data_IF_203524503487
#
_entry.id   IF_203524503487
#
_cell.length_a   1.000
_cell.length_b   1.000
_cell.length_c   1.000
_cell.angle_alpha   90.00
_cell.angle_beta   90.00
_cell.angle_gamma   90.00
#
_symmetry.space_group_name_H-M   'P 1'
#
loop_
_entity.id
_entity.type
_entity.pdbx_description
1 polymer ?
#
# COMPACT_ATOMS: atom_id res chain seq x y z
N UNK A 1 -6.73 -3.60 -79.45
CA UNK A 1 -6.88 -2.55 -78.77
C UNK A 1 -7.69 -2.28 -78.07
N UNK A 2 -8.01 -3.11 -76.58
CA UNK A 2 -7.00 -2.21 -75.40
C UNK A 2 -8.09 -0.81 -74.83
N UNK A 3 -8.44 -0.78 -73.76
CA UNK A 3 -8.10 -1.37 -72.88
C UNK A 3 -9.14 -0.16 -71.65
N UNK A 4 -9.84 -0.82 -70.25
CA UNK A 4 -9.18 -0.96 -69.18
C UNK A 4 -10.24 -0.24 -68.17
N UNK A 5 -10.55 -1.29 -67.31
CA UNK A 5 -11.39 -1.18 -66.17
C UNK A 5 -10.94 0.34 -65.07
N UNK A 6 -11.74 0.58 -64.53
CA UNK A 6 -11.73 1.56 -63.43
C UNK A 6 -12.66 1.04 -62.42
N UNK A 7 -12.66 -0.14 -61.31
CA UNK A 7 -13.00 -0.03 -60.36
C UNK A 7 -13.01 1.16 -59.45
N UNK A 8 -14.30 0.85 -59.09
CA UNK A 8 -14.83 2.55 -57.70
C UNK A 8 -13.85 1.72 -56.65
N UNK A 9 -13.07 2.08 -56.01
CA UNK A 9 -12.68 1.47 -54.71
C UNK A 9 -13.77 2.32 -54.01
N UNK A 10 -14.27 1.45 -52.82
CA UNK A 10 -14.97 1.63 -51.47
C UNK A 10 -14.01 2.10 -50.59
N UNK A 11 -13.97 3.12 -50.17
CA UNK A 11 -13.73 3.58 -48.84
C UNK A 11 -13.22 2.75 -47.76
N UNK A 12 -13.28 2.05 -47.47
CA UNK A 12 -13.05 0.91 -46.20
C UNK A 12 -12.93 2.18 -45.57
N UNK A 13 -13.61 2.50 -44.66
CA UNK A 13 -14.09 2.50 -43.13
C UNK A 13 -12.99 2.01 -42.29
N UNK A 14 -11.95 2.90 -42.30
CA UNK A 14 -10.88 1.71 -41.22
C UNK A 14 -11.42 1.68 -40.04
N UNK A 15 -12.24 0.28 -39.60
CA UNK A 15 -12.41 -0.29 -37.60
C UNK A 15 -11.28 0.60 -37.38
N UNK A 16 -11.56 1.63 -36.24
CA UNK A 16 -10.47 1.86 -35.11
C UNK A 16 -10.09 0.63 -34.90
N UNK A 17 -8.79 0.81 -35.17
CA UNK A 17 -7.61 -0.16 -34.30
C UNK A 17 -8.31 -0.51 -33.08
N UNK A 18 -8.30 -2.02 -32.34
CA UNK A 18 -9.05 -1.54 -30.82
C UNK A 18 -7.49 -1.78 -29.58
N UNK A 19 -7.90 -0.25 -29.40
CA UNK A 19 -7.44 0.29 -28.27
C UNK A 19 -6.77 -0.96 -27.54
N UNK A 20 -5.27 -1.04 -27.38
CA UNK A 20 -4.26 -2.11 -27.17
C UNK A 20 -4.94 -2.31 -25.45
N UNK A 21 -5.73 -3.23 -25.36
CA UNK A 21 -6.76 -3.44 -23.80
C UNK A 21 -5.23 -3.15 -22.76
N UNK A 22 -5.66 -2.27 -21.72
CA UNK A 22 -4.68 -1.94 -21.00
C UNK A 22 -4.41 -3.24 -19.93
N UNK A 23 -2.87 -3.64 -19.90
CA UNK A 23 -2.32 -4.85 -19.26
C UNK A 23 -3.08 -4.93 -17.86
N UNK A 24 -4.54 -5.44 -17.75
CA UNK A 24 -4.94 -5.36 -16.51
C UNK A 24 -4.02 -6.84 -15.38
N UNK A 25 -3.63 -5.86 -14.04
CA UNK A 25 -3.16 -7.10 -13.10
C UNK A 25 -4.06 -8.20 -12.41
N UNK A 26 -3.38 -9.34 -11.86
CA UNK A 26 -4.17 -10.19 -11.14
C UNK A 26 -4.31 -9.37 -10.16
N UNK A 27 -5.09 -10.12 -9.08
CA UNK A 27 -5.26 -9.84 -7.30
C UNK A 27 -4.00 -10.13 -6.69
N UNK A 28 -3.20 -11.21 -6.84
CA UNK A 28 -1.69 -11.19 -6.34
C UNK A 28 -0.88 -10.02 -6.36
N UNK A 29 -0.53 -9.41 -7.87
CA UNK A 29 0.11 -8.31 -7.86
C UNK A 29 -0.06 -6.97 -7.61
N UNK A 30 -1.54 -6.90 -7.82
CA UNK A 30 -2.23 -5.49 -7.79
C UNK A 30 -3.17 -5.32 -6.56
N UNK A 31 -3.46 -6.14 -5.81
CA UNK A 31 -4.49 -5.68 -4.63
C UNK A 31 -2.94 -6.32 -3.30
N UNK A 32 -2.87 -7.79 -3.22
CA UNK A 32 -2.13 -8.27 -1.97
C UNK A 32 -0.39 -7.40 -2.27
N UNK A 33 0.11 -7.60 -3.02
CA UNK A 33 1.54 -6.96 -2.84
C UNK A 33 1.31 -5.52 -2.67
N UNK A 34 0.41 -4.38 -3.49
CA UNK A 34 0.19 -3.38 -2.73
C UNK A 34 -0.48 -3.02 -1.68
N UNK A 35 -1.07 -3.48 -1.11
CA UNK A 35 -1.66 -3.40 0.45
C UNK A 35 -1.18 -3.76 1.64
N UNK A 36 -0.06 -4.80 0.84
CA UNK A 36 1.12 -5.49 2.28
C UNK A 36 2.34 -4.24 2.10
N UNK A 37 2.49 -3.76 0.97
CA UNK A 37 3.63 -2.40 0.64
C UNK A 37 3.22 -1.22 1.40
N UNK A 38 1.76 -0.82 1.39
CA UNK A 38 1.41 0.11 2.19
C UNK A 38 0.99 0.30 3.54
N UNK A 39 0.80 -0.88 4.37
CA UNK A 39 0.82 -1.39 5.93
C UNK A 39 2.55 -1.10 6.36
N UNK A 40 3.23 -2.18 5.67
CA UNK A 40 5.02 -2.08 6.03
C UNK A 40 5.22 -1.20 5.62
N UNK A 41 5.57 -0.21 6.24
CA UNK A 41 6.04 0.94 6.56
C UNK A 41 7.26 1.67 7.46
N UNK A 42 7.80 2.77 7.13
CA UNK A 42 8.66 3.26 8.36
C UNK A 42 8.36 2.96 9.93
N UNK A 43 7.44 3.15 10.46
CA UNK A 43 7.03 3.02 12.01
C UNK A 43 7.12 1.25 12.21
N UNK A 44 7.11 0.32 11.46
CA UNK A 44 7.06 -0.86 11.73
C UNK A 44 9.00 -1.31 11.75
N UNK A 45 9.69 -0.67 11.20
CA UNK A 45 11.30 0.11 11.66
C UNK A 45 11.94 0.21 12.45
N UNK A 46 11.04 2.00 12.65
CA UNK A 46 12.02 2.80 13.34
C UNK A 46 10.80 2.88 15.16
N UNK A 47 9.41 2.37 14.74
CA UNK A 47 8.62 2.88 15.80
C UNK A 47 8.55 1.76 16.52
N UNK A 48 8.18 0.21 16.07
CA UNK A 48 7.78 -0.65 16.69
C UNK A 48 8.10 -1.49 17.64
N UNK A 49 9.84 -0.83 17.60
CA UNK A 49 10.75 -1.36 18.88
C UNK A 49 10.64 -0.14 19.72
N UNK A 50 10.79 0.59 19.41
CA UNK A 50 10.31 1.97 20.61
C UNK A 50 9.21 1.69 21.42
N UNK A 51 8.33 1.36 20.70
CA UNK A 51 6.58 0.97 21.08
C UNK A 51 6.80 -0.25 21.98
N UNK A 52 7.57 -1.29 22.07
CA UNK A 52 7.63 -2.69 22.64
C UNK A 52 8.39 -1.92 23.91
N UNK A 53 9.19 -1.20 23.72
CA UNK A 53 10.03 -0.76 24.79
C UNK A 53 9.32 -0.18 26.04
N UNK A 54 8.61 0.71 25.49
CA UNK A 54 7.73 1.79 26.32
C UNK A 54 6.74 0.90 26.84
N UNK A 55 5.16 0.30 26.58
CA UNK A 55 4.84 -0.44 26.48
C UNK A 55 4.40 -1.54 27.03
N UNK A 56 5.65 -2.51 26.62
CA UNK A 56 6.25 -3.56 26.83
C UNK A 56 5.81 -4.66 26.20
N UNK A 57 6.08 -6.19 26.03
CA UNK A 57 5.60 -7.18 24.73
C UNK A 57 4.39 -7.29 25.08
N UNK A 58 3.59 -7.53 26.85
CA UNK A 58 2.24 -7.60 26.37
C UNK A 58 1.21 -6.81 25.77
N UNK A 59 1.44 -5.43 26.38
CA UNK A 59 0.15 -4.17 25.65
C UNK A 59 1.06 -3.74 23.96
N UNK A 60 2.10 -4.21 23.59
CA UNK A 60 2.32 -4.03 22.00
C UNK A 60 1.25 -5.43 21.57
N UNK A 61 1.08 -6.40 22.13
CA UNK A 61 0.52 -7.21 21.38
C UNK A 61 -0.65 -7.17 21.10
N UNK A 62 -1.34 -6.44 22.20
CA UNK A 62 -3.10 -5.51 22.87
C UNK A 62 -2.92 -4.58 21.80
N UNK A 63 -1.80 -3.45 21.22
CA UNK A 63 -2.26 -2.55 20.46
C UNK A 63 -1.85 -3.11 18.53
N UNK A 64 -1.43 -4.17 19.07
CA UNK A 64 -1.40 -4.97 17.44
C UNK A 64 -3.02 -5.21 17.12
N UNK A 65 -3.55 -6.25 18.07
CA UNK A 65 -4.74 -7.28 18.11
C UNK A 65 -5.56 -5.91 17.92
N UNK A 66 -5.76 -4.73 18.49
CA UNK A 66 -6.88 -4.10 18.30
C UNK A 66 -6.81 -3.05 17.10
N UNK A 67 -5.68 -2.65 16.63
CA UNK A 67 -5.31 -2.18 15.25
C UNK A 67 -6.05 -3.18 14.12
N UNK A 68 -5.24 -4.37 14.46
CA UNK A 68 -5.98 -5.13 13.58
C UNK A 68 -7.44 -5.86 13.28
N UNK A 69 -7.64 -5.61 14.47
CA UNK A 69 -9.70 -5.92 15.04
C UNK A 69 -10.39 -4.45 14.10
N UNK A 70 -9.69 -3.29 13.47
CA UNK A 70 -10.06 -1.92 13.75
C UNK A 70 -10.24 -2.02 11.91
N UNK A 71 -9.15 -2.82 11.60
CA UNK A 71 -8.25 -3.04 10.30
C UNK A 71 -9.42 -4.04 9.48
N UNK A 72 -9.57 -5.23 10.49
CA UNK A 72 -10.20 -6.61 9.79
C UNK A 72 -12.04 -5.83 9.39
N UNK A 73 -12.43 -5.51 10.37
CA UNK A 73 -13.96 -4.43 10.45
C UNK A 73 -14.15 -3.60 9.13
N UNK A 74 -13.19 -2.55 9.18
CA UNK A 74 -12.75 -2.10 7.84
C UNK A 74 -12.80 -2.69 6.56
N UNK A 75 -12.44 -3.53 6.16
CA UNK A 75 -11.30 -4.52 5.36
C UNK A 75 -12.68 -5.09 5.20
N UNK A 76 -13.78 -5.79 5.62
CA UNK A 76 -15.06 -6.47 6.24
C UNK A 76 -16.22 -6.01 5.13
N UNK A 77 -16.16 -4.93 5.65
CA UNK A 77 -16.76 -3.55 5.06
C UNK A 77 -16.64 -3.08 3.66
N UNK A 78 -15.55 -2.93 3.36
CA UNK A 78 -15.15 -2.65 2.02
C UNK A 78 -15.46 -3.89 1.15
N UNK A 79 -15.57 -5.15 1.06
CA UNK A 79 -15.25 -6.45 0.66
C UNK A 79 -16.41 -6.40 0.07
N UNK A 80 -17.58 -5.86 1.62
CA UNK A 80 -19.47 -5.97 1.31
C UNK A 80 -19.28 -5.10 0.18
N UNK A 81 -18.78 -3.86 0.28
CA UNK A 81 -19.43 -2.69 -0.96
C UNK A 81 -18.40 -2.76 -2.00
N UNK A 82 -16.97 -3.54 -2.32
CA UNK A 82 -16.85 -4.03 -3.49
C UNK A 82 -17.61 -5.31 -4.14
N UNK A 83 -18.28 -6.26 -3.36
CA UNK A 83 -19.37 -7.17 -4.14
C UNK A 83 -20.45 -6.59 -4.49
N UNK A 84 -20.90 -5.51 -3.83
CA UNK A 84 -22.59 -4.94 -4.20
C UNK A 84 -22.44 -4.01 -5.49
N UNK A 85 -22.35 -4.90 -6.53
CA UNK A 85 -22.84 -3.67 -7.72
C UNK A 85 -21.81 -4.44 -8.61
N UNK A 86 -22.45 -4.05 -10.25
CA UNK A 86 -21.52 -3.45 -11.18
C UNK A 86 -20.04 -2.73 -10.79
N UNK A 87 -18.95 -3.19 -10.20
CA UNK A 87 -17.41 -2.20 -9.92
C UNK A 87 -17.02 -2.37 -11.68
N UNK A 88 -17.30 -0.68 -12.09
CA UNK A 88 -17.13 -0.07 -13.48
C UNK A 88 -15.27 0.29 -13.12
N UNK A 89 -14.60 0.39 -14.18
CA UNK A 89 -13.33 0.84 -13.94
C UNK A 89 -13.32 2.32 -13.37
N UNK A 90 -12.60 2.63 -11.94
CA UNK A 90 -12.87 3.33 -11.14
C UNK A 90 -12.37 3.01 -9.78
N UNK A 91 -11.44 3.77 -9.05
CA UNK A 91 -10.94 3.49 -7.98
C UNK A 91 -12.12 3.52 -6.67
N UNK A 92 -11.36 3.73 -5.33
CA UNK A 92 -11.78 4.02 -3.86
C UNK A 92 -13.59 4.83 -3.43
N UNK A 93 -12.60 5.94 -4.13
CA UNK A 93 -13.89 7.03 -4.13
C UNK A 93 -15.04 6.36 -4.89
N UNK A 94 -15.28 5.86 -6.06
CA UNK A 94 -15.39 5.69 -7.08
C UNK A 94 -17.00 4.44 -6.61
N UNK A 95 -16.18 3.81 -6.28
CA UNK A 95 -16.87 2.35 -5.52
C UNK A 95 -17.77 2.76 -3.86
N UNK A 96 -17.29 4.11 -3.17
CA UNK A 96 -17.70 3.98 -2.14
C UNK A 96 -19.09 5.00 -2.49
N UNK A 97 -18.81 5.75 -3.09
CA UNK A 97 -19.87 7.14 -3.61
C UNK A 97 -20.64 6.40 -4.31
N UNK A 98 -20.72 5.48 -5.19
CA UNK A 98 -22.17 5.06 -5.62
C UNK A 98 -22.58 3.99 -5.00
N UNK A 99 -21.99 3.22 -3.74
CA UNK A 99 -22.96 2.44 -2.90
C UNK A 99 -23.36 3.10 -1.74
N UNK A 100 -22.63 4.02 -1.16
CA UNK A 100 -23.51 4.42 -0.32
C UNK A 100 -24.11 6.13 -0.42
N UNK A 101 -24.24 6.75 -1.65
CA UNK A 101 -24.79 7.69 -2.15
C UNK A 101 -23.11 9.29 -2.18
N UNK A 102 -23.92 10.29 -3.16
CA UNK A 102 -22.86 11.50 -3.13
C UNK A 102 -22.67 12.10 -1.55
N UNK A 103 -23.85 12.22 -0.83
CA UNK A 103 -23.16 12.74 0.38
C UNK A 103 -22.17 11.93 0.96
N UNK A 104 -22.38 11.00 1.49
CA UNK A 104 -21.28 9.66 2.20
C UNK A 104 -20.07 9.91 1.60
N UNK A 105 -20.07 9.60 -0.01
CA UNK A 105 -19.47 9.49 -0.57
C UNK A 105 -18.12 10.56 -0.80
N UNK A 106 -18.59 11.94 -0.73
CA UNK A 106 -17.90 13.10 -0.86
C UNK A 106 -17.44 13.23 0.48
N UNK A 107 -18.15 13.40 1.39
CA UNK A 107 -17.04 13.60 2.99
C UNK A 107 -16.00 12.24 2.98
N UNK A 108 -16.28 10.76 2.89
CA UNK A 108 -15.37 10.49 3.44
C UNK A 108 -14.28 10.08 2.12
N UNK A 109 -14.38 10.46 0.65
CA UNK A 109 -13.22 10.66 -0.29
C UNK A 109 -12.30 11.89 0.02
N UNK A 110 -13.18 13.38 0.80
CA UNK A 110 -12.27 14.25 1.31
C UNK A 110 -11.50 14.12 2.46
N UNK A 111 -11.97 13.46 3.61
CA UNK A 111 -11.11 12.77 4.91
C UNK A 111 -10.42 11.77 4.10
N UNK A 112 -9.83 10.73 3.28
CA UNK A 112 -9.63 10.10 2.61
C UNK A 112 -8.52 10.59 2.21
N UNK A 113 -8.24 11.31 0.99
CA UNK A 113 -7.85 12.03 0.40
C UNK A 113 -6.80 12.86 1.50
N UNK A 114 -7.34 13.62 2.70
CA UNK A 114 -6.02 14.38 3.10
C UNK A 114 -5.76 13.18 4.23
N UNK A 115 -5.79 12.18 4.63
CA UNK A 115 -5.59 11.17 5.54
C UNK A 115 -4.08 10.49 4.48
N UNK A 116 -4.13 10.75 3.08
CA UNK A 116 -3.09 10.15 2.40
C UNK A 116 -1.97 11.31 1.89
N UNK A 117 -3.01 12.18 2.25
CA UNK A 117 -1.77 13.72 1.84
C UNK A 117 -0.63 14.05 3.49
N UNK A 118 -1.54 13.90 4.16
CA UNK A 118 -0.50 13.32 5.62
C UNK A 118 0.23 12.71 5.45
N UNK A 119 -0.11 11.35 5.24
CA UNK A 119 0.54 10.07 5.40
C UNK A 119 1.78 9.82 3.78
N UNK A 120 1.64 10.50 3.10
CA UNK A 120 2.82 10.77 2.40
C UNK A 120 3.83 11.98 3.51
N UNK A 121 3.33 12.94 3.68
CA UNK A 121 4.61 13.51 5.18
C UNK A 121 4.92 12.81 6.38
N UNK A 122 4.07 12.04 6.46
CA UNK A 122 4.85 11.03 7.61
C UNK A 122 5.52 10.19 6.95
N UNK A 123 5.42 9.38 5.82
CA UNK A 123 6.70 8.36 5.38
C UNK A 123 8.07 8.83 5.12
N UNK A 124 7.67 9.93 4.65
CA UNK A 124 9.12 11.24 4.02
C UNK A 124 9.35 11.40 5.09
N UNK A 125 9.07 11.81 6.55
CA UNK A 125 9.79 12.75 7.51
C UNK A 125 10.49 11.81 8.02
N UNK A 126 9.64 9.97 8.10
CA UNK A 126 10.20 9.00 8.61
C UNK A 126 11.70 8.33 7.94
N UNK A 127 11.49 8.77 6.33
CA UNK A 127 12.79 8.21 5.76
C UNK A 127 14.19 9.07 5.81
N UNK A 128 13.87 10.57 6.18
CA UNK A 128 14.64 11.77 6.22
C UNK A 128 15.29 11.60 7.52
N UNK A 129 14.55 10.76 8.84
CA UNK A 129 15.01 10.31 10.01
C UNK A 129 16.42 9.45 9.74
N UNK A 130 15.88 8.43 9.22
CA UNK A 130 16.38 7.06 8.51
C UNK A 130 18.14 7.81 7.54
N UNK A 131 18.05 8.65 7.00
CA UNK A 131 18.95 9.37 6.55
C UNK A 131 19.77 10.06 7.17
N UNK A 132 19.03 10.93 7.89
CA UNK A 132 20.03 11.64 9.11
C UNK A 132 20.55 10.86 10.20
N UNK A 133 20.47 9.60 10.31
CA UNK A 133 21.20 8.90 11.26
C UNK A 133 22.30 8.06 10.98
N UNK A 134 22.21 8.10 8.99
CA UNK A 134 22.88 7.62 8.20
C UNK A 134 24.07 8.72 8.20
N UNK A 135 23.82 9.91 7.92
CA UNK A 135 24.41 11.16 7.76
C UNK A 135 25.88 11.03 8.48
N UNK A 136 24.74 10.90 10.21
CA UNK A 136 25.60 10.67 11.33
C UNK A 136 26.75 9.89 11.54
N UNK A 137 26.32 9.00 11.31
CA UNK A 137 27.50 7.90 11.05
C UNK A 137 28.13 7.80 10.39
N UNK A 138 28.25 8.48 9.40
CA UNK A 138 29.32 8.58 8.17
C UNK A 138 29.96 10.26 8.18
N UNK A 139 29.60 10.61 9.41
CA UNK A 139 30.55 11.94 9.48
C UNK A 139 30.12 13.51 8.50
N UNK A 140 28.91 12.97 8.25
CA UNK A 140 28.08 13.64 6.45
C UNK A 140 27.42 14.77 7.29
N UNK A 141 27.19 15.71 8.74
CA UNK A 141 26.37 16.36 9.25
C UNK A 141 26.43 17.31 8.61
N UNK A 142 25.36 18.09 7.81
CA UNK A 142 24.78 19.38 7.25
C UNK A 142 24.99 20.38 8.20
N UNK A 143 24.23 20.42 8.97
CA UNK A 143 23.47 21.56 9.93
C UNK A 143 23.09 21.03 11.42
N UNK A 144 21.78 21.42 11.73
CA UNK A 144 21.23 20.91 12.91
C UNK A 144 20.14 19.44 12.43
N UNK A 145 20.21 18.68 13.40
CA UNK A 145 19.66 17.55 13.43
C UNK A 145 17.81 17.66 13.01
N UNK A 146 17.57 18.62 13.16
CA UNK A 146 16.15 18.98 13.12
C UNK A 146 15.89 19.75 11.40
N UNK A 147 16.67 20.32 11.20
CA UNK A 147 16.78 21.49 9.80
C UNK A 147 17.44 19.79 8.76
N UNK A 148 18.44 19.60 9.13
CA UNK A 148 18.91 18.17 8.10
C UNK A 148 17.66 16.93 7.66
N UNK A 149 16.89 17.10 8.62
CA UNK A 149 15.37 16.24 8.45
C UNK A 149 14.87 17.23 7.77
N UNK A 150 14.55 18.35 7.86
CA UNK A 150 13.62 18.98 6.72
C UNK A 150 14.24 19.73 5.36
N UNK A 151 15.16 19.42 5.61
CA UNK A 151 16.13 19.60 4.08
C UNK A 151 15.96 18.14 3.30
N UNK A 152 16.41 17.41 3.82
CA UNK A 152 15.94 15.78 3.33
C UNK A 152 14.96 15.75 3.10
N UNK A 153 14.03 15.97 3.54
CA UNK A 153 12.45 16.02 3.75
C UNK A 153 11.60 16.73 2.51
N UNK A 154 12.00 17.95 2.01
CA UNK A 154 11.63 18.87 1.20
C UNK A 154 12.09 18.52 0.00
N UNK A 155 13.86 17.96 -0.36
CA UNK A 155 14.03 17.69 -1.43
C UNK A 155 13.79 16.04 -1.88
N UNK A 156 13.19 15.39 -0.90
CA UNK A 156 12.47 13.73 -1.15
C UNK A 156 11.33 14.32 -1.80
N UNK A 157 10.18 14.62 -1.24
CA UNK A 157 8.75 15.08 -1.64
C UNK A 157 8.81 15.73 -2.95
N UNK A 158 9.83 16.46 -3.13
CA UNK A 158 10.00 17.34 -4.77
C UNK A 158 10.51 16.16 -5.74
N UNK A 159 11.06 15.48 -5.33
CA UNK A 159 11.80 14.29 -6.35
C UNK A 159 10.75 13.23 -6.37
N UNK A 160 9.78 13.17 -5.17
CA UNK A 160 8.58 11.58 -5.22
C UNK A 160 7.43 12.86 -6.32
N UNK A 161 7.70 14.17 -6.28
CA UNK A 161 6.69 14.38 -7.19
C UNK A 161 6.72 14.61 -8.52
N UNK A 162 7.87 15.06 -8.68
CA UNK A 162 8.57 15.06 -10.03
C UNK A 162 8.46 13.28 -10.66
N UNK A 163 8.67 12.37 -9.72
CA UNK A 163 8.40 10.98 -10.10
C UNK A 163 7.29 10.89 -10.66
N UNK A 164 6.38 11.50 -9.96
CA UNK A 164 4.38 10.95 -10.23
C UNK A 164 4.14 11.38 -11.30
N UNK A 165 4.68 12.88 -11.56
CA UNK A 165 4.13 13.75 -12.50
C UNK A 165 4.88 12.92 -13.69
N UNK A 166 6.02 12.22 -14.29
CA UNK A 166 6.60 11.69 -15.21
C UNK A 166 5.83 10.45 -15.27
N UNK A 167 5.38 9.82 -15.11
CA UNK A 167 3.75 8.66 -15.35
C UNK A 167 4.02 7.26 -14.52
N UNK A 168 3.02 6.69 -14.31
CA UNK A 168 2.71 5.85 -13.15
C UNK A 168 2.70 4.26 -13.86
N UNK A 169 3.29 4.43 -15.11
CA UNK A 169 3.44 2.93 -15.68
C UNK A 169 4.82 2.33 -15.25
N UNK A 170 6.14 3.28 -14.53
CA UNK A 170 7.18 2.51 -14.20
C UNK A 170 6.72 2.12 -12.54
N UNK A 171 6.06 2.75 -11.57
CA UNK A 171 5.59 2.52 -10.84
C UNK A 171 4.81 1.23 -9.78
N UNK A 172 4.13 0.49 -10.83
CA UNK A 172 3.55 -0.75 -10.76
C UNK A 172 4.62 -1.34 -11.16
N UNK A 173 6.05 -1.54 -11.75
CA UNK A 173 6.64 -2.60 -11.60
C UNK A 173 8.26 -2.21 -10.63
N UNK A 174 8.16 -1.38 -10.21
CA UNK A 174 9.27 -1.28 -9.28
C UNK A 174 8.30 -1.60 -7.88
N UNK A 175 7.29 -1.23 -7.82
CA UNK A 175 6.45 -2.17 -6.28
C UNK A 175 7.08 -3.38 -6.34
N UNK A 176 7.18 -4.17 -7.26
CA UNK A 176 7.44 -5.95 -7.32
C UNK A 176 8.97 -5.78 -6.48
N UNK A 177 9.66 -4.73 -7.35
CA UNK A 177 11.27 -5.28 -6.74
C UNK A 177 11.21 -4.49 -5.56
N UNK A 178 10.41 -3.29 -4.62
CA UNK A 178 10.23 -2.96 -3.29
C UNK A 178 9.66 -4.32 -3.10
N UNK A 179 8.96 -4.66 -2.89
CA UNK A 179 8.57 -5.97 -2.06
C UNK A 179 9.35 -7.11 -1.71
N UNK A 180 10.30 -6.95 -2.88
CA UNK A 180 11.39 -8.67 -2.99
C UNK A 180 12.53 -7.51 -1.93
N UNK A 181 12.69 -6.19 -2.15
CA UNK A 181 13.55 -5.52 -0.96
C UNK A 181 13.21 -5.79 0.28
N UNK A 182 11.69 -5.59 0.65
CA UNK A 182 11.48 -5.60 1.68
C UNK A 182 11.46 -7.06 2.44
N UNK A 183 11.05 -7.80 1.70
CA UNK A 183 10.93 -9.43 1.81
C UNK A 183 12.35 -10.01 2.44
N UNK A 184 13.31 -9.55 1.76
CA UNK A 184 14.79 -9.90 2.10
C UNK A 184 15.46 -9.16 3.09
N UNK A 185 14.90 -7.72 3.53
CA UNK A 185 14.29 -6.96 5.22
C UNK A 185 14.08 -8.04 5.58
N UNK A 186 13.28 -8.84 5.94
CA UNK A 186 12.90 -9.28 7.10
C UNK A 186 13.31 -10.81 7.16
N UNK A 187 13.58 -11.35 6.12
CA UNK A 187 14.87 -12.43 6.52
C UNK A 187 15.70 -12.73 7.21
N UNK A 188 16.52 -11.00 6.53
CA UNK A 188 17.78 -11.21 7.13
C UNK A 188 17.51 -10.55 8.69
N UNK A 189 16.47 -10.07 9.07
CA UNK A 189 15.83 -9.37 10.50
C UNK A 189 15.44 -11.03 11.02
N UNK A 190 14.95 -11.41 11.08
CA UNK A 190 14.44 -13.18 11.68
C UNK A 190 16.18 -13.98 11.87
N UNK A 191 16.52 -14.29 10.44
CA UNK A 191 18.04 -14.78 10.91
C UNK A 191 18.95 -14.00 11.63
N UNK A 192 18.93 -12.58 11.32
CA UNK A 192 19.59 -11.95 12.52
C UNK A 192 19.42 -12.07 13.44
N UNK A 193 18.21 -12.16 14.06
CA UNK A 193 18.19 -12.57 15.36
C UNK A 193 18.06 -13.60 15.91
N UNK A 194 18.67 -14.72 15.15
CA UNK A 194 18.86 -16.32 15.24
C UNK A 194 20.43 -16.88 15.53
N UNK A 195 21.07 -15.27 15.22
CA UNK A 195 22.67 -15.70 15.46
C UNK A 195 22.85 -14.62 16.43
N UNK A 196 24.06 -15.44 17.01
CA UNK A 196 24.65 -15.66 18.51
C UNK A 196 25.45 -14.37 18.61
N UNK A 197 24.72 -13.33 19.86
CA UNK A 197 25.55 -12.17 19.61
C UNK A 197 26.61 -12.12 19.94
N UNK A 198 27.45 -11.23 18.99
CA UNK A 198 28.30 -10.94 19.34
C UNK A 198 28.88 -9.82 20.15
N UNK A 199 29.82 -9.54 20.31
CA UNK A 199 30.80 -8.42 21.38
C UNK A 199 29.58 -7.14 21.35
N UNK A 200 30.23 -6.66 20.30
CA UNK A 200 29.77 -5.63 19.56
C UNK A 200 27.94 -4.88 19.97
N UNK A 201 27.39 -6.20 19.41
CA UNK A 201 25.94 -6.41 19.36
C UNK A 201 25.28 -6.41 20.88
N UNK A 202 25.98 -7.27 21.48
CA UNK A 202 26.06 -7.41 23.33
C UNK A 202 25.92 -6.00 24.12
N UNK A 203 26.95 -5.07 23.41
CA UNK A 203 27.15 -3.36 23.83
C UNK A 203 26.20 -2.71 23.48
N UNK A 204 25.45 -2.96 22.20
CA UNK A 204 23.63 -2.24 21.52
C UNK A 204 23.04 -2.93 22.49
N UNK A 205 22.82 -3.73 23.06
CA UNK A 205 21.89 -4.34 23.77
C UNK A 205 20.74 -5.48 23.23
N UNK A 206 21.76 -6.29 22.28
CA UNK A 206 21.04 -7.28 21.48
C UNK A 206 22.12 -8.49 22.27
N UNK A 207 21.05 -9.69 23.09
CA UNK A 207 21.19 -10.94 23.76
C UNK A 207 20.65 -11.94 23.36
N UNK A 208 20.23 -11.73 21.95
CA UNK A 208 20.15 -13.67 21.55
C UNK A 208 18.66 -13.77 22.11
N UNK A 209 17.92 -14.75 22.16
CA UNK A 209 16.80 -15.08 23.03
C UNK A 209 17.02 -15.35 24.42
N UNK A 210 16.78 -15.20 25.31
CA UNK A 210 17.19 -15.52 27.03
C UNK A 210 15.26 -15.18 27.56
N UNK A 211 14.68 -16.08 28.29
CA UNK A 211 13.70 -16.15 28.95
C UNK A 211 13.67 -14.99 30.21
N UNK A 212 14.79 -14.36 30.67
CA UNK A 212 15.07 -13.06 31.67
C UNK A 212 14.64 -12.02 31.18
N UNK A 213 15.50 -11.62 30.13
CA UNK A 213 15.08 -10.27 29.68
C UNK A 213 13.61 -10.42 28.78
N UNK A 214 12.80 -11.88 28.62
CA UNK A 214 11.68 -11.42 27.94
C UNK A 214 10.52 -11.57 29.10
N UNK A 215 10.34 -11.70 30.07
CA UNK A 215 10.08 -11.71 31.59
C UNK A 215 10.31 -9.93 31.72
N UNK A 216 11.67 -9.51 31.81
CA UNK A 216 11.73 -7.97 32.47
C UNK A 216 10.97 -7.21 31.35
N UNK A 217 10.66 -7.30 30.28
CA UNK A 217 10.34 -6.79 28.86
C UNK A 217 8.82 -6.78 28.78
N UNK A 218 8.20 -7.91 29.73
CA UNK A 218 6.35 -7.89 29.55
C UNK A 218 5.62 -6.89 29.81
N UNK A 219 6.18 -6.27 31.29
CA UNK A 219 5.73 -4.86 31.55
C UNK A 219 5.82 -4.04 31.23
N UNK A 220 4.78 -2.77 31.05
CA UNK A 220 5.10 -1.45 30.61
C UNK A 220 6.05 -0.98 31.22
N UNK A 221 6.77 -0.05 30.75
CA UNK A 221 7.86 1.28 31.57
C UNK A 221 7.47 2.51 31.12
N UNK A 222 6.75 3.33 31.29
CA UNK A 222 6.26 4.62 30.32
C UNK A 222 8.08 5.33 31.23
N UNK A 223 8.22 5.69 29.52
CA UNK A 223 9.59 6.66 29.80
C UNK A 223 9.40 8.31 29.19
N UNK A 224 8.95 9.04 30.43
CA UNK A 224 8.68 10.77 29.38
C UNK A 224 7.49 11.11 29.76
N UNK A 225 7.13 12.41 29.44
CA UNK A 225 5.70 12.89 29.41
C UNK A 225 5.05 12.39 28.35
N UNK A 226 4.95 11.43 27.53
CA UNK A 226 4.23 11.06 26.73
C UNK A 226 4.13 9.51 26.13
N UNK A 227 4.71 8.95 27.60
CA UNK A 227 4.14 7.53 28.07
C UNK A 227 3.01 7.43 28.44
N UNK A 228 1.82 6.94 27.08
CA UNK A 228 1.08 6.52 27.45
C UNK A 228 0.57 5.06 26.43
N UNK A 229 -0.63 4.60 26.84
CA UNK A 229 -1.51 3.09 26.36
C UNK A 229 -1.95 4.08 24.87
N UNK A 230 -2.52 4.76 24.95
CA UNK A 230 -3.32 5.34 23.91
C UNK A 230 -2.18 6.26 23.00
N UNK A 231 -1.49 7.00 23.37
CA UNK A 231 0.14 7.34 22.78
C UNK A 231 0.24 6.28 21.98
N UNK A 232 0.83 5.44 22.58
CA UNK A 232 1.55 4.42 22.10
C UNK A 232 0.63 4.01 20.55
N UNK A 233 -0.86 3.63 21.28
CA UNK A 233 -1.48 3.12 19.94
C UNK A 233 -1.95 3.80 19.01
N UNK A 234 -1.77 5.06 19.13
CA UNK A 234 -1.97 6.33 17.56
C UNK A 234 -0.58 6.52 17.36
N UNK A 235 0.55 5.91 18.14
CA UNK A 235 1.86 6.25 16.87
C UNK A 235 1.95 5.06 16.43
N UNK A 236 1.32 3.61 16.57
CA UNK A 236 1.58 2.35 16.05
C UNK A 236 0.36 2.50 14.90
N UNK A 237 -0.90 2.70 15.01
CA UNK A 237 -2.16 2.83 14.19
C UNK A 237 -2.09 3.33 12.45
N UNK A 238 -1.37 4.35 12.22
CA UNK A 238 -1.00 4.69 10.64
C UNK A 238 -0.26 3.55 9.90
N UNK A 239 0.47 2.32 11.08
CA UNK A 239 1.24 1.59 9.95
C UNK A 239 0.11 0.34 9.77
N UNK A 240 -0.93 0.73 10.19
CA UNK A 240 -2.22 -0.45 9.76
C UNK A 240 -3.43 -0.12 8.95
N UNK A 241 -3.37 1.09 8.03
CA UNK A 241 -4.14 1.55 7.70
C UNK A 241 -4.39 1.54 6.18
N UNK A 242 -2.91 1.19 5.55
CA UNK A 242 -2.61 1.35 4.51
C UNK A 242 -4.05 -0.22 3.27
N UNK A 243 -4.90 -0.79 4.23
CA UNK A 243 -5.57 -1.89 3.42
C UNK A 243 -6.49 -1.43 2.40
N UNK A 244 -6.55 -0.07 1.98
CA UNK A 244 -7.36 0.50 0.70
C UNK A 244 -6.11 0.43 -0.21
N UNK A 245 -5.20 0.70 0.14
CA UNK A 245 -4.44 0.47 -1.67
C UNK A 245 -4.60 -0.02 -2.63
N UNK A 246 -5.28 -1.41 -2.27
CA UNK A 246 -5.44 -2.36 -3.35
C UNK A 246 -7.19 -1.56 -4.13
N UNK A 247 -7.71 -1.12 -3.39
CA UNK A 247 -9.00 -0.50 -3.67
C UNK A 247 -9.10 0.32 -4.92
N UNK A 248 -8.13 0.91 -4.66
CA UNK A 248 -7.25 2.29 -5.04
C UNK A 248 -7.59 1.97 -6.75
N UNK A 249 -6.75 0.80 -6.72
CA UNK A 249 -6.51 0.28 -8.34
C UNK A 249 -7.65 -0.54 -9.13
N UNK A 250 -8.68 -0.51 -8.24
CA UNK A 250 -9.90 -1.75 -8.90
C UNK A 250 -10.16 -1.30 -10.62
N UNK A 251 -9.89 -0.25 -11.08
CA UNK A 251 -9.59 -0.34 -12.61
C UNK A 251 -8.94 -1.16 -13.30
N UNK A 252 -7.98 -1.13 -12.58
CA UNK A 252 -6.85 -1.71 -13.37
C UNK A 252 -6.82 -3.46 -13.71
N UNK A 253 -7.64 -3.88 -12.82
CA UNK A 253 -7.74 -5.59 -12.09
C UNK A 253 -8.42 -6.31 -13.36
N UNK A 254 -7.95 -7.15 -13.50
CA UNK A 254 -8.24 -8.64 -14.16
C UNK A 254 -9.83 -8.81 -13.70
N UNK A 255 -9.96 -9.07 -12.55
CA UNK A 255 -11.09 -9.25 -12.03
C UNK A 255 -11.54 -8.82 -10.88
N UNK A 256 -12.13 -7.63 -10.66
CA UNK A 256 -12.89 -7.48 -9.78
C UNK A 256 -13.68 -8.12 -8.69
N UNK A 257 -14.19 -8.87 -9.35
CA UNK A 257 -15.37 -9.77 -8.26
C UNK A 257 -15.50 -11.51 -9.03
N UNK A 258 -15.33 -12.33 -8.17
CA UNK A 258 -15.88 -13.74 -9.20
C UNK A 258 -17.55 -13.54 -9.75
N UNK A 259 -18.20 -12.83 -9.39
CA UNK A 259 -19.50 -12.90 -10.11
C UNK A 259 -19.90 -12.34 -11.08
N UNK A 260 -18.52 -11.20 -11.91
CA UNK A 260 -18.50 -10.69 -13.26
C UNK A 260 -17.62 -11.99 -14.27
N UNK A 261 -17.69 -13.01 -13.69
CA UNK A 261 -16.60 -14.21 -14.83
C UNK A 261 -18.27 -14.57 -15.25
N UNK A 262 -19.31 -14.91 -14.53
CA UNK A 262 -21.12 -15.35 -14.94
C UNK A 262 -21.67 -14.62 -15.73
N UNK A 263 -21.52 -13.29 -15.93
CA UNK A 263 -22.25 -12.44 -16.22
C UNK A 263 -22.05 -12.00 -17.55
N UNK A 264 -20.77 -12.68 -18.31
CA UNK A 264 -19.86 -11.97 -18.89
C UNK A 264 -20.19 -13.10 -20.65
N UNK A 265 -21.23 -14.03 -19.59
CA UNK A 265 -21.68 -14.79 -20.52
C UNK A 265 -23.14 -15.29 -20.43
N UNK A 266 -23.63 -14.26 -20.78
CA UNK A 266 -25.19 -14.80 -21.47
C UNK A 266 -25.32 -13.46 -22.50
N UNK A 267 -24.82 -13.86 -24.07
CA UNK A 267 -25.84 -13.51 -24.99
C UNK A 267 -25.19 -13.91 -26.19
N UNK A 268 -24.08 -14.69 -26.79
CA UNK A 268 -23.39 -15.02 -27.42
C UNK A 268 -24.13 -16.56 -27.99
N UNK A 269 -24.85 -17.00 -27.39
CA UNK A 269 -25.49 -18.31 -27.56
C UNK A 269 -26.74 -18.38 -27.42
N UNK A 270 -27.49 -17.47 -27.61
CA UNK A 270 -29.11 -16.94 -27.73
C UNK A 270 -29.44 -16.11 -29.21
N UNK A 271 -28.69 -15.38 -29.81
CA UNK A 271 -28.57 -15.10 -31.23
C UNK A 271 -28.57 -15.89 -32.73
N UNK A 272 -27.75 -17.00 -32.11
CA UNK A 272 -27.57 -18.16 -33.40
C UNK A 272 -28.79 -19.28 -33.22
N UNK A 273 -29.49 -19.18 -32.15
CA UNK A 273 -31.05 -20.28 -32.26
C UNK A 273 -32.14 -19.50 -33.26
N UNK A 274 -32.37 -18.08 -33.21
CA UNK A 274 -33.44 -17.79 -34.28
C UNK A 274 -33.40 -17.17 -35.60
N UNK A 275 -31.88 -17.16 -36.01
CA UNK A 275 -31.63 -17.04 -36.99
C UNK A 275 -31.72 -18.55 -38.42
N UNK A 276 -32.46 -19.50 -37.64
CA UNK A 276 -31.73 -20.70 -38.33
C UNK A 276 -33.25 -21.47 -38.00
N UNK A 277 -34.38 -20.82 -37.74
CA UNK A 277 -35.95 -21.25 -38.05
C UNK A 277 -37.22 -19.89 -38.60
N UNK A 278 -36.93 -19.81 -40.41
CA UNK A 278 -37.61 -18.92 -40.51
C UNK A 278 -37.80 -18.86 -42.25
#
# INVERSE_FOLDING_TARGET
IESGSKDGEEKDVEDPEPEAEPVRFGWVTGVMIRCMLNIWGVILYLRLPWITAQAGIGLTWLIILMSSVVTSITGLSISAISTNGKVKAGGTYFLISRSLGPELGGSIGLLFSFANAVAVAMHVVGFSETVKDLLVEFDAVMTDPTNDIRIVGVITVTVLLGIALAGMEWEAKAQVVFFFVIMVSFVNYFIGTLIPASPERMAKGYFSYRSDIFLQNLRPEWRGESGSFFGMFSIFFPSATGILAGANISGDLKLCSPMQSNRRRPSQSAETWEAGNG
#
